data_IF_276543944586
#
_entry.id   IF_276543944586
#
_cell.length_a   1.000
_cell.length_b   1.000
_cell.length_c   1.000
_cell.angle_alpha   90.00
_cell.angle_beta   90.00
_cell.angle_gamma   90.00
#
_symmetry.space_group_name_H-M   'P 1'
#
loop_
_entity.id
_entity.type
_entity.pdbx_description
1 polymer ?
#
# COMPACT_ATOMS: atom_id res chain seq x y z
N UNK A 1 -15.13 1.75 0.19
CA UNK A 1 -13.83 1.72 -0.87
C UNK A 1 -13.86 -0.18 -1.15
N UNK A 2 -13.93 -1.03 -2.33
CA UNK A 2 -14.05 -1.61 -2.46
C UNK A 2 -12.53 -2.76 -2.56
N UNK A 3 -12.08 -4.10 -2.32
CA UNK A 3 -10.80 -4.33 -2.48
C UNK A 3 -10.36 -4.07 -3.87
N UNK A 4 -11.03 -4.21 -4.88
CA UNK A 4 -10.34 -3.48 -6.32
C UNK A 4 -9.67 -2.59 -6.56
N UNK A 5 -10.58 -1.30 -5.73
CA UNK A 5 -10.00 -0.23 -5.91
C UNK A 5 -9.01 0.57 -5.42
N UNK A 6 -8.86 -0.31 -3.77
CA UNK A 6 -7.68 0.04 -2.85
C UNK A 6 -6.31 0.24 -3.54
N UNK A 7 -6.01 -1.21 -4.03
CA UNK A 7 -4.42 -1.36 -4.22
C UNK A 7 -3.90 -0.25 -5.28
N UNK A 8 -5.13 -0.03 -6.78
CA UNK A 8 -4.56 1.32 -7.88
C UNK A 8 -4.66 2.26 -7.19
N UNK A 9 -5.41 2.54 -6.12
CA UNK A 9 -5.27 3.76 -5.41
C UNK A 9 -4.10 4.37 -4.66
N UNK A 10 -3.87 2.89 -3.98
CA UNK A 10 -2.41 3.23 -3.02
C UNK A 10 -1.52 3.28 -4.10
N UNK A 11 -1.13 2.13 -5.10
CA UNK A 11 -0.34 2.76 -6.43
C UNK A 11 -0.55 3.98 -6.82
N UNK A 12 -1.58 4.34 -6.78
CA UNK A 12 -1.19 5.48 -7.67
C UNK A 12 -0.85 6.80 -6.44
N UNK A 13 -0.93 6.67 -5.64
CA UNK A 13 -0.59 7.39 -4.17
C UNK A 13 1.00 7.85 -3.98
N UNK A 14 1.34 6.39 -4.04
CA UNK A 14 3.13 6.62 -3.95
C UNK A 14 3.46 6.93 -5.13
N UNK A 15 3.36 6.58 -6.35
CA UNK A 15 4.19 7.54 -7.74
C UNK A 15 3.39 8.93 -7.52
N UNK A 16 2.65 9.46 -7.37
CA UNK A 16 2.41 10.86 -7.24
C UNK A 16 3.55 11.19 -6.00
N UNK A 17 3.67 10.71 -4.94
CA UNK A 17 4.97 11.36 -3.87
C UNK A 17 6.19 11.15 -4.29
N UNK A 18 6.41 9.69 -5.29
CA UNK A 18 7.67 9.59 -5.83
C UNK A 18 7.83 10.62 -6.82
N UNK A 19 6.79 11.03 -7.72
CA UNK A 19 7.22 12.02 -8.75
C UNK A 19 7.44 13.96 -7.88
N UNK A 20 6.57 13.60 -6.80
CA UNK A 20 6.88 14.81 -6.14
C UNK A 20 8.01 15.25 -5.54
N UNK A 21 8.78 13.61 -5.27
CA UNK A 21 9.93 13.60 -4.19
C UNK A 21 11.28 13.41 -4.97
N UNK A 22 10.79 13.05 -6.14
CA UNK A 22 12.50 12.19 -7.26
C UNK A 22 13.08 10.80 -6.11
N UNK A 23 11.62 10.25 -5.86
CA UNK A 23 12.33 9.34 -5.88
C UNK A 23 12.07 7.83 -6.82
N UNK A 24 13.28 7.70 -6.61
CA UNK A 24 13.20 6.49 -7.42
C UNK A 24 12.79 5.07 -8.01
N UNK A 25 12.70 4.57 -6.43
CA UNK A 25 12.47 2.87 -5.98
C UNK A 25 11.99 2.88 -4.63
N UNK A 26 11.01 2.50 -4.41
CA UNK A 26 10.05 2.02 -3.56
C UNK A 26 10.34 0.72 -2.68
N UNK A 27 11.37 0.44 -1.84
CA UNK A 27 11.80 -0.90 -1.08
C UNK A 27 10.61 -1.45 -0.64
N UNK A 28 10.36 -0.65 0.61
CA UNK A 28 9.64 -1.36 1.97
C UNK A 28 7.94 -0.06 1.96
N UNK A 29 6.98 -0.50 1.90
CA UNK A 29 5.69 0.17 2.59
C UNK A 29 4.58 -0.50 3.60
N UNK A 30 4.52 0.58 4.44
CA UNK A 30 3.79 -0.10 5.47
C UNK A 30 2.44 0.79 5.16
N UNK A 31 1.04 -0.07 5.71
CA UNK A 31 -0.29 0.69 5.56
C UNK A 31 -0.74 0.04 6.92
N UNK A 32 -2.04 0.57 7.37
CA UNK A 32 -3.00 0.54 8.64
C UNK A 32 -4.17 0.24 8.21
N UNK A 33 -4.64 -1.00 8.10
CA UNK A 33 -6.66 -1.07 7.54
C UNK A 33 -7.13 -1.16 8.24
N UNK A 34 -8.16 -0.82 8.41
CA UNK A 34 -9.44 -0.36 9.46
C UNK A 34 -9.71 -1.62 9.18
N UNK A 35 -9.89 -2.57 10.65
CA UNK A 35 -10.87 -3.85 11.24
C UNK A 35 -11.91 -3.98 10.09
N UNK A 36 -13.29 -2.69 10.28
CA UNK A 36 -14.40 -2.78 9.40
C UNK A 36 -14.06 -3.35 7.65
N UNK A 37 -12.71 -3.32 7.06
CA UNK A 37 -12.51 -3.50 5.98
C UNK A 37 -12.78 -4.69 5.49
N UNK A 38 -12.74 -5.50 6.13
CA UNK A 38 -12.58 -7.28 6.43
C UNK A 38 -11.55 -7.57 5.35
N UNK A 39 -10.88 -7.38 4.93
CA UNK A 39 -9.11 -7.32 4.35
C UNK A 39 -8.46 -8.20 4.58
N UNK A 40 -8.04 -9.41 3.94
CA UNK A 40 -6.92 -10.14 3.98
C UNK A 40 -5.69 -9.39 3.86
N UNK A 41 -4.60 -9.55 4.53
CA UNK A 41 -3.48 -8.92 4.31
C UNK A 41 -2.74 -9.42 3.67
N UNK A 42 -2.31 -10.91 3.39
CA UNK A 42 -2.15 -11.70 2.46
C UNK A 42 -2.35 -11.83 1.42
N UNK A 43 -3.81 -11.36 0.72
CA UNK A 43 -4.87 -11.12 -0.63
C UNK A 43 -4.24 -10.00 -1.00
N UNK A 44 -4.17 -9.21 0.30
CA UNK A 44 -3.71 -7.72 -0.69
C UNK A 44 -2.32 -7.32 -1.24
N UNK A 45 -1.56 -8.33 -0.48
CA UNK A 45 -0.08 -8.75 -1.50
C UNK A 45 -0.14 -8.95 -2.12
N UNK A 46 -0.44 -10.53 -2.27
CA UNK A 46 -0.80 -10.91 -3.71
C UNK A 46 -1.31 -10.15 -4.94
N UNK A 47 -2.44 -9.24 -4.66
CA UNK A 47 -2.69 -7.91 -5.53
C UNK A 47 -1.61 -7.13 -6.07
N UNK A 48 -1.27 -6.58 -4.71
CA UNK A 48 0.24 -5.34 -5.09
C UNK A 48 1.02 -5.88 -5.29
N UNK A 49 1.61 -6.87 -5.38
CA UNK A 49 2.63 -7.53 -6.56
C UNK A 49 2.65 -7.24 -7.78
N UNK A 50 1.01 -7.73 -8.14
CA UNK A 50 0.85 -7.83 -9.52
C UNK A 50 0.54 -6.25 -9.93
N UNK A 51 0.26 -5.71 -9.55
CA UNK A 51 -0.32 -4.20 -9.51
C UNK A 51 0.65 -2.88 -9.70
N UNK A 52 2.05 -3.63 -8.83
CA UNK A 52 3.16 -2.84 -8.79
C UNK A 52 4.13 -3.10 -9.86
N UNK A 53 4.13 -4.02 -10.93
CA UNK A 53 5.05 -3.96 -11.52
C UNK A 53 4.77 -3.37 -12.59
N UNK A 54 6.03 -2.85 -12.91
CA UNK A 54 6.41 -1.67 -13.66
C UNK A 54 6.33 -0.05 -13.57
N UNK A 55 5.78 0.08 -11.94
CA UNK A 55 5.80 1.12 -11.43
C UNK A 55 7.05 1.36 -10.23
N UNK A 56 7.18 2.39 -9.51
CA UNK A 56 8.24 2.96 -8.69
C UNK A 56 8.18 1.58 -7.68
N UNK A 57 6.79 1.24 -7.05
CA UNK A 57 6.68 0.32 -6.15
C UNK A 57 7.35 -1.06 -6.62
N UNK A 58 7.78 -1.50 -7.77
CA UNK A 58 7.66 -2.88 -8.30
C UNK A 58 8.98 -3.60 -7.66
N UNK A 59 8.06 -4.82 -6.78
CA UNK A 59 9.35 -5.63 -5.70
C UNK A 59 9.54 -4.78 -4.51
N UNK A 60 8.57 -3.88 -4.27
CA UNK A 60 8.46 -3.26 -2.75
C UNK A 60 8.04 -4.71 -1.96
N UNK A 61 8.76 -4.35 -0.52
CA UNK A 61 7.45 -5.29 0.29
C UNK A 61 6.28 -4.61 0.77
N UNK A 62 4.95 -5.00 0.88
CA UNK A 62 4.09 -4.72 1.33
C UNK A 62 3.64 -4.92 3.13
N UNK A 63 3.62 -4.27 3.79
CA UNK A 63 3.56 -4.63 5.32
C UNK A 63 1.99 -4.08 5.63
N UNK A 64 1.00 -4.76 5.78
CA UNK A 64 -0.16 -4.26 6.35
C UNK A 64 -0.67 -4.86 7.99
N UNK A 65 -1.11 -3.57 8.15
CA UNK A 65 -1.34 -3.86 9.68
C UNK A 65 -2.95 -3.36 9.44
N UNK A 66 -3.47 -4.65 10.68
CA UNK A 66 -5.06 -4.13 11.27
C UNK A 66 -5.35 -3.32 12.50
N UNK A 67 -6.02 -2.31 12.10
CA UNK A 67 -5.65 -1.25 12.99
C UNK A 67 -7.00 -2.18 14.53
N UNK A 68 -6.30 -1.27 15.62
CA UNK A 68 -7.23 -1.56 16.90
C UNK A 68 -8.12 -1.45 16.97
N UNK A 69 -8.61 -0.21 16.44
CA UNK A 69 -9.84 -0.02 16.37
C UNK A 69 -10.99 -0.57 15.87
N UNK A 70 -11.99 -1.33 16.34
CA UNK A 70 -12.60 -2.24 15.82
C UNK A 70 -13.67 -1.65 14.69
N UNK A 71 -14.31 -0.43 15.09
CA UNK A 71 -14.71 0.71 13.87
C UNK A 71 -14.14 0.99 12.89
N UNK A 72 -12.71 0.92 12.30
CA UNK A 72 -12.36 1.78 11.86
C UNK A 72 -12.47 1.45 10.28
N UNK A 73 -12.57 1.96 9.28
CA UNK A 73 -12.61 1.69 7.96
C UNK A 73 -11.81 2.08 7.06
N UNK A 74 -11.10 2.57 7.66
CA UNK A 74 -9.96 3.65 7.48
C UNK A 74 -8.78 2.78 6.96
N UNK A 75 -8.17 3.51 5.50
CA UNK A 75 -6.56 3.07 4.79
C UNK A 75 -5.80 3.76 5.50
N UNK A 76 -4.11 3.85 6.09
CA UNK A 76 -3.50 4.73 6.05
C UNK A 76 -2.18 4.58 6.04
N UNK A 77 -1.60 5.06 4.58
CA UNK A 77 -0.13 4.90 4.76
C UNK A 77 1.01 5.39 5.56
N UNK A 78 1.45 4.45 6.12
CA UNK A 78 1.86 4.78 7.19
C UNK A 78 3.42 4.95 7.34
N UNK A 79 4.35 4.27 6.01
CA UNK A 79 5.76 4.76 5.47
C UNK A 79 6.12 3.96 4.79
N UNK A 80 7.04 5.12 3.80
CA UNK A 80 7.69 4.27 2.45
C UNK A 80 9.09 4.29 2.61
N UNK A 81 9.66 3.37 2.70
CA UNK A 81 10.91 3.17 2.93
C UNK A 81 11.81 3.05 0.92
N UNK A 82 12.54 3.54 0.84
CA UNK A 82 13.20 3.97 -0.49
C UNK A 82 14.79 3.30 -0.67
N UNK A 83 15.03 3.02 -1.62
CA UNK A 83 16.15 2.67 -2.09
C UNK A 83 17.50 3.46 -1.61
N UNK A 84 18.96 3.04 -0.97
CA UNK A 84 19.21 3.67 -0.63
C UNK A 84 20.80 4.18 -1.54
#
# INVERSE_FOLDING_TARGET
MHESSLIPELIAKITALASENGWQRVTEIEVTIGALTGMDAAHLREHFVTAAAGTVAEGADLRCRISDDPLSSAVILESVELEQ
#
